data_IF_556105273285
#
_entry.id   IF_556105273285
#
_cell.length_a   1.000
_cell.length_b   1.000
_cell.length_c   1.000
_cell.angle_alpha   90.00
_cell.angle_beta   90.00
_cell.angle_gamma   90.00
#
_symmetry.space_group_name_H-M   'P 1'
#
loop_
_entity.id
_entity.type
_entity.pdbx_description
1 polymer ?
#
# COMPACT_ATOMS: atom_id res chain seq x y z
N UNK A 1 -9.64 6.02 5.62
CA UNK A 1 -9.31 7.17 5.68
C UNK A 1 -9.23 8.03 4.28
N UNK A 2 -9.73 9.15 4.56
CA UNK A 2 -10.84 9.60 3.30
C UNK A 2 -8.95 10.52 2.34
N UNK A 3 -9.30 10.85 1.10
CA UNK A 3 -8.15 10.92 0.18
C UNK A 3 -6.99 12.51 0.82
N UNK A 4 -7.70 13.03 1.60
CA UNK A 4 -7.28 14.62 1.67
C UNK A 4 -6.34 14.34 2.82
N UNK A 5 -6.52 13.62 3.99
CA UNK A 5 -6.20 13.35 5.13
C UNK A 5 -5.01 12.61 4.71
N UNK A 6 -5.03 11.00 3.78
CA UNK A 6 -4.22 10.41 3.13
C UNK A 6 -3.20 11.19 2.56
N UNK A 7 -3.37 12.16 2.15
CA UNK A 7 -2.39 12.66 1.06
C UNK A 7 -1.43 13.64 2.24
N UNK A 8 -2.43 14.26 2.88
CA UNK A 8 -1.49 15.38 4.05
C UNK A 8 -0.48 14.33 5.06
N UNK A 9 -0.93 12.99 5.33
CA UNK A 9 -0.18 12.28 6.73
C UNK A 9 1.23 11.76 5.51
N UNK A 10 0.96 11.16 4.11
CA UNK A 10 1.92 10.69 3.02
C UNK A 10 2.85 12.39 2.82
N UNK A 11 2.56 13.27 2.80
CA UNK A 11 3.03 15.12 2.74
C UNK A 11 4.06 15.32 3.34
N UNK A 12 3.44 15.02 5.08
CA UNK A 12 3.91 15.27 6.39
C UNK A 12 5.49 14.25 6.23
N UNK A 13 4.86 12.81 6.35
CA UNK A 13 6.43 12.22 5.96
C UNK A 13 7.25 12.48 5.31
N UNK A 14 6.99 12.77 4.03
CA UNK A 14 7.65 12.48 3.26
C UNK A 14 8.42 11.44 2.37
N UNK A 15 8.07 10.43 3.02
CA UNK A 15 8.77 9.69 2.61
C UNK A 15 7.54 7.80 2.61
N UNK A 16 7.64 7.74 1.19
CA UNK A 16 6.55 6.32 1.03
C UNK A 16 7.83 4.89 0.53
N UNK A 17 8.11 4.19 1.45
CA UNK A 17 8.76 2.44 1.35
C UNK A 17 8.27 1.99 -0.05
N UNK A 18 8.58 1.37 -0.88
CA UNK A 18 7.87 0.70 -2.13
C UNK A 18 8.74 -0.95 -1.33
N UNK A 19 8.00 -1.62 -1.20
CA UNK A 19 8.18 -3.09 -0.65
C UNK A 19 7.95 -4.17 -1.81
N UNK A 20 9.13 -5.15 -2.03
CA UNK A 20 9.06 -6.49 -2.67
C UNK A 20 9.00 -7.31 -2.08
N UNK A 21 8.99 -8.72 -1.63
CA UNK A 21 9.32 -9.96 -1.16
C UNK A 21 8.89 -10.71 -2.17
N UNK A 22 9.43 -12.02 -1.43
CA UNK A 22 9.14 -13.31 -2.38
C UNK A 22 8.10 -14.13 -1.40
N UNK A 23 7.73 -13.40 -0.23
CA UNK A 23 6.63 -14.10 0.41
C UNK A 23 5.62 -13.19 1.12
N UNK A 24 4.05 -13.48 0.82
CA UNK A 24 3.40 -12.36 1.42
C UNK A 24 3.08 -11.71 3.35
N UNK A 25 3.23 -13.33 3.42
CA UNK A 25 3.76 -13.00 5.39
C UNK A 25 4.83 -11.67 5.27
N UNK A 26 5.49 -12.22 4.92
CA UNK A 26 7.30 -10.95 5.04
C UNK A 26 6.74 -9.68 5.06
N UNK A 27 5.90 -8.96 3.73
CA UNK A 27 5.49 -8.12 3.31
C UNK A 27 4.93 -7.65 4.64
N UNK A 28 3.83 -8.15 5.41
CA UNK A 28 3.19 -7.67 6.28
C UNK A 28 4.24 -7.00 7.72
N UNK A 29 5.15 -8.01 8.23
CA UNK A 29 6.04 -8.06 9.20
C UNK A 29 7.02 -6.76 8.46
N UNK A 30 7.32 -6.79 7.07
CA UNK A 30 8.25 -5.41 6.60
C UNK A 30 7.42 -3.81 7.28
N UNK A 31 5.99 -4.57 6.86
CA UNK A 31 5.26 -2.88 7.15
C UNK A 31 5.15 -2.73 8.34
N UNK A 32 5.20 -3.50 9.40
CA UNK A 32 4.97 -2.88 10.76
C UNK A 32 6.88 -2.55 10.83
N UNK A 33 7.41 -3.47 10.61
CA UNK A 33 8.96 -2.67 11.38
C UNK A 33 9.03 -1.18 10.43
N UNK A 34 8.49 -0.96 9.34
CA UNK A 34 8.83 0.12 8.97
C UNK A 34 7.88 1.56 10.20
N UNK A 35 6.59 0.85 10.26
CA UNK A 35 6.05 1.69 10.31
C UNK A 35 6.45 2.22 11.93
N UNK A 36 6.97 1.30 12.37
CA UNK A 36 7.23 1.13 14.04
C UNK A 36 8.79 1.99 14.29
N UNK A 37 9.26 2.03 12.98
CA UNK A 37 10.60 3.22 12.63
C UNK A 37 10.01 4.15 12.14
N UNK A 38 9.17 4.90 11.94
CA UNK A 38 8.00 5.80 11.47
C UNK A 38 7.93 6.49 10.41
N UNK A 39 8.06 5.24 9.64
CA UNK A 39 8.16 5.52 8.12
C UNK A 39 6.29 4.98 7.56
N UNK A 40 5.62 5.94 7.95
CA UNK A 40 4.06 5.32 7.97
C UNK A 40 3.10 5.16 6.70
N UNK A 41 4.10 5.63 5.20
CA UNK A 41 3.20 5.05 4.13
C UNK A 41 4.09 4.17 3.12
N UNK A 42 2.98 2.89 3.00
CA UNK A 42 4.10 1.64 2.64
C UNK A 42 3.39 1.43 1.09
N UNK A 43 3.82 1.28 0.29
CA UNK A 43 3.46 0.82 -0.67
C UNK A 43 4.11 -0.79 -1.44
N UNK A 44 3.04 -1.71 -1.16
CA UNK A 44 3.30 -2.91 -1.85
C UNK A 44 2.98 -3.29 -3.45
N UNK A 45 3.88 -3.73 -4.17
CA UNK A 45 4.03 -3.63 -5.83
C UNK A 45 3.25 -5.10 -5.80
N UNK A 46 2.35 -4.84 -7.22
CA UNK A 46 1.72 -6.76 -7.66
C UNK A 46 2.89 -7.23 -7.82
N UNK A 47 3.91 -6.79 -8.05
CA UNK A 47 4.48 -8.06 -8.75
C UNK A 47 4.95 -8.90 -7.42
N UNK A 48 4.89 -8.83 -6.08
CA UNK A 48 5.11 -9.49 -5.09
C UNK A 48 4.18 -10.39 -4.98
N UNK A 49 4.49 -12.06 -4.71
CA UNK A 49 3.45 -12.80 -4.29
C UNK A 49 2.86 -12.84 -3.22
N UNK A 50 1.60 -13.11 -3.60
CA UNK A 50 0.18 -12.55 -2.54
C UNK A 50 -0.34 -11.29 -2.07
N UNK A 51 0.67 -10.28 -2.77
CA UNK A 51 0.08 -9.08 -2.65
C UNK A 51 -0.84 -8.11 -2.44
N UNK A 52 -2.26 -8.82 -3.06
CA UNK A 52 -3.20 -8.55 -2.44
C UNK A 52 -3.40 -8.89 -1.38
N UNK A 53 -2.89 -10.15 -0.60
CA UNK A 53 -3.67 -10.73 0.80
C UNK A 53 -2.78 -9.87 2.24
N UNK A 54 -1.80 -9.30 1.33
CA UNK A 54 -0.92 -8.93 2.33
C UNK A 54 -0.87 -7.27 2.31
N UNK A 55 -1.64 -6.81 1.86
CA UNK A 55 -2.28 -5.39 2.09
C UNK A 55 -3.66 -5.14 2.13
N UNK A 56 -4.95 -7.13 2.29
CA UNK A 56 -5.66 -6.96 3.14
C UNK A 56 -5.16 -7.40 4.76
N UNK A 57 -4.01 -8.17 4.94
CA UNK A 57 -4.10 -8.30 6.27
C UNK A 57 -3.12 -6.91 6.99
N UNK A 58 -2.53 -6.11 6.27
CA UNK A 58 -1.89 -5.22 6.71
C UNK A 58 -2.66 -4.11 6.85
N UNK A 59 -3.80 -3.62 6.06
CA UNK A 59 -4.36 -2.63 5.97
C UNK A 59 -5.65 -2.86 7.74
N UNK A 60 -5.63 -3.88 8.19
CA UNK A 60 -6.25 -4.52 9.09
C UNK A 60 -5.38 -4.47 10.53
N UNK A 61 -4.19 -4.92 10.22
CA UNK A 61 -3.26 -5.10 11.67
C UNK A 61 -2.62 -3.81 12.14
N UNK A 62 -2.30 -2.58 10.68
CA UNK A 62 -1.66 -1.16 10.77
C UNK A 62 -3.13 -0.29 10.91
N UNK A 63 -3.74 -0.50 11.02
CA UNK A 63 -4.96 0.38 10.78
C UNK A 63 -4.40 1.15 11.93
N UNK A 64 -4.70 2.67 11.26
CA UNK A 64 -4.18 4.09 12.11
C UNK A 64 -2.78 4.10 12.57
N UNK A 65 -1.77 2.99 12.00
CA UNK A 65 -0.04 3.34 12.73
C UNK A 65 0.19 3.35 11.22
N UNK A 66 -0.02 2.80 10.06
CA UNK A 66 0.56 2.81 8.45
C UNK A 66 -0.48 3.24 7.75
N UNK A 67 -0.26 4.15 6.10
CA UNK A 67 -1.20 3.95 5.14
C UNK A 67 -0.38 3.15 3.83
N UNK A 68 -1.33 2.44 4.06
CA UNK A 68 -0.81 1.29 3.28
C UNK A 68 -1.54 1.43 1.73
N UNK A 69 -0.40 1.81 0.31
CA UNK A 69 -1.09 1.23 -0.83
C UNK A 69 -0.79 0.32 -1.81
N UNK A 70 -1.18 0.55 -3.16
CA UNK A 70 -0.63 -0.39 -3.64
C UNK A 70 0.27 0.14 -4.67
N UNK A 71 1.18 -0.63 -5.46
CA UNK A 71 1.54 -0.28 -6.98
C UNK A 71 2.07 -0.85 -7.66
N UNK A 72 2.59 -0.75 -9.01
CA UNK A 72 2.59 -1.42 -10.24
C UNK A 72 1.16 -1.92 -10.68
N UNK A 73 0.15 -1.15 -10.24
CA UNK A 73 -1.50 -1.36 -11.06
C UNK A 73 -1.36 -0.87 -12.34
N UNK A 74 -1.86 -1.57 -12.60
CA UNK A 74 -1.97 -1.38 -14.10
C UNK A 74 -3.17 -1.18 -15.10
N UNK A 75 -4.18 -2.10 -14.38
CA UNK A 75 -5.62 -1.96 -14.92
C UNK A 75 -6.67 -1.70 -14.12
N UNK A 76 -7.58 -1.60 -14.36
CA UNK A 76 -9.09 -1.23 -13.30
C UNK A 76 -9.69 -2.47 -12.81
N UNK A 77 -9.14 -3.26 -12.70
CA UNK A 77 -9.40 -4.60 -12.30
C UNK A 77 -8.70 -4.76 -11.08
N UNK A 78 -7.81 -4.75 -11.40
CA UNK A 78 -6.48 -4.84 -10.35
C UNK A 78 -6.72 -3.85 -9.37
N UNK A 79 -6.88 -2.71 -9.45
CA UNK A 79 -7.13 -1.08 -8.94
C UNK A 79 -8.13 -1.68 -8.25
N UNK A 80 -9.20 -2.45 -8.54
CA UNK A 80 -10.62 -2.43 -7.59
C UNK A 80 -10.17 -3.83 -6.57
N UNK A 81 -9.32 -4.42 -6.74
CA UNK A 81 -8.99 -5.45 -5.88
C UNK A 81 -8.40 -5.20 -4.79
N UNK A 82 -7.60 -4.10 -5.20
CA UNK A 82 -6.83 -3.42 -4.24
C UNK A 82 -7.41 -2.80 -3.00
N UNK A 83 -8.82 -1.63 -3.72
CA UNK A 83 -9.07 -1.03 -2.88
C UNK A 83 -10.29 -1.71 -1.99
N UNK A 84 -11.11 -2.60 -2.78
CA UNK A 84 -11.19 -4.03 -1.86
C UNK A 84 -10.54 -4.20 -0.51
N UNK A 85 -9.62 -4.65 -1.13
CA UNK A 85 -8.37 -5.06 0.19
C UNK A 85 -8.32 -4.21 1.33
N UNK A 86 -8.43 -3.11 1.24
CA UNK A 86 -8.22 -2.01 1.89
C UNK A 86 -6.96 -0.91 1.78
N UNK A 87 -6.75 -0.82 0.80
CA UNK A 87 -5.55 0.39 0.03
C UNK A 87 -5.85 1.62 0.26
N UNK A 88 -5.17 2.68 0.97
CA UNK A 88 -5.43 3.74 0.84
C UNK A 88 -5.02 4.32 -0.17
N UNK A 89 -3.65 4.27 -1.44
CA UNK A 89 -3.52 4.81 -1.94
C UNK A 89 -3.17 3.63 -3.17
N UNK A 90 -3.08 4.42 -4.56
CA UNK A 90 -3.07 3.23 -5.80
C UNK A 90 -1.80 3.79 -6.57
N UNK A 91 -0.53 3.59 -6.96
CA UNK A 91 0.20 4.12 -7.86
C UNK A 91 0.56 2.94 -9.09
N UNK A 92 0.47 3.57 -10.26
CA UNK A 92 0.31 3.16 -11.83
C UNK A 92 1.63 3.31 -12.32
N UNK A 93 2.21 2.95 -12.80
CA UNK A 93 3.44 3.66 -13.81
C UNK A 93 3.29 4.09 -14.91
N UNK A 94 2.35 4.14 -15.75
CA UNK A 94 1.66 5.12 -16.42
C UNK A 94 0.73 6.05 -16.12
N UNK A 95 0.36 6.78 -17.27
CA UNK A 95 -1.11 7.41 -17.25
C UNK A 95 -1.92 6.60 -18.05
N UNK A 96 -3.08 6.22 -16.92
CA UNK A 96 -4.45 5.50 -17.42
C UNK A 96 -5.02 6.06 -17.16
N UNK A 97 -6.08 6.60 -18.26
CA UNK A 97 -6.94 7.30 -17.76
C UNK A 97 -8.49 6.43 -16.70
N UNK A 98 -8.47 5.10 -17.33
CA UNK A 98 -9.70 4.21 -16.79
C UNK A 98 -9.13 3.66 -15.12
N UNK A 99 -8.20 3.77 -14.97
CA UNK A 99 -7.64 3.59 -13.34
C UNK A 99 -8.48 4.60 -12.69
#
# INVERSE_FOLDING_TARGET
>A
MDKEQCLKELTDTGVVAVIRTKSGDELVNVCQALADGGIKGVEITMTSPGAIEAIYQASKILKGKAIIGAGSVLDPETARAVMLAGADFIVGPTLNLEL
#
